data_IF_249670836829
#
_entry.id   IF_249670836829
#
_cell.length_a   1.000
_cell.length_b   1.000
_cell.length_c   1.000
_cell.angle_alpha   90.00
_cell.angle_beta   90.00
_cell.angle_gamma   90.00
#
_symmetry.space_group_name_H-M   'P 1'
#
loop_
_entity.id
_entity.type
_entity.pdbx_description
1 polymer ?
#
# COMPACT_ATOMS: atom_id res chain seq x y z
N UNK A 1 -2.21 10.08 -15.35
CA UNK A 1 -3.27 8.92 -15.03
C UNK A 1 -2.43 7.19 -15.38
N UNK A 2 -1.73 7.22 -14.61
CA UNK A 2 -0.63 6.02 -14.63
C UNK A 2 -0.82 5.72 -12.81
N UNK A 3 -1.00 3.88 -12.82
CA UNK A 3 -0.75 3.22 -12.00
C UNK A 3 0.61 3.37 -11.45
N UNK A 4 0.84 3.02 -10.40
CA UNK A 4 2.48 3.28 -9.52
C UNK A 4 2.32 1.63 -8.78
N UNK A 5 3.42 0.96 -9.38
CA UNK A 5 3.44 -0.31 -8.17
C UNK A 5 4.16 -0.24 -7.28
N UNK A 6 3.81 -0.01 -5.95
CA UNK A 6 4.20 0.04 -4.54
C UNK A 6 5.13 -1.28 -3.69
N UNK A 7 4.62 -2.15 -4.62
CA UNK A 7 5.26 -3.44 -4.07
C UNK A 7 4.75 -4.66 -4.32
N UNK A 8 5.55 -5.52 -3.93
CA UNK A 8 5.23 -7.34 -3.62
C UNK A 8 5.19 -7.63 -2.72
N UNK A 9 4.21 -8.48 -2.76
CA UNK A 9 3.74 -9.50 -1.06
C UNK A 9 3.45 -10.66 -1.89
N UNK A 10 4.07 -11.35 -1.10
CA UNK A 10 3.60 -13.13 -1.76
C UNK A 10 3.30 -13.15 -2.60
N UNK A 11 4.34 -12.72 -3.53
CA UNK A 11 4.18 -13.03 -5.33
C UNK A 11 2.99 -11.85 -5.93
N UNK A 12 2.31 -11.28 -5.11
CA UNK A 12 0.79 -10.26 -5.63
C UNK A 12 1.63 -8.86 -5.39
N UNK A 13 1.11 -8.31 -6.82
CA UNK A 13 1.95 -6.90 -7.01
C UNK A 13 0.35 -6.03 -6.59
N UNK A 14 1.18 -4.77 -5.77
CA UNK A 14 0.20 -3.65 -5.30
C UNK A 14 0.48 -2.60 -5.91
N UNK A 15 -0.85 -1.89 -6.65
CA UNK A 15 -0.59 -0.57 -7.07
C UNK A 15 -1.46 0.25 -6.59
N UNK A 16 -1.24 1.31 -7.04
CA UNK A 16 -1.48 3.01 -6.02
C UNK A 16 -2.20 3.70 -7.45
N UNK A 17 -3.10 4.24 -7.99
CA UNK A 17 -2.84 5.17 -8.67
C UNK A 17 -2.00 6.90 -8.47
N UNK A 18 -0.90 7.48 -9.29
CA UNK A 18 -0.05 7.90 -9.27
C UNK A 18 -0.34 9.24 -8.31
N UNK A 19 -1.86 10.09 -8.20
CA UNK A 19 -2.20 10.99 -7.43
C UNK A 19 -2.35 10.81 -6.12
N UNK A 20 -2.55 9.35 -5.62
CA UNK A 20 -2.43 8.96 -4.55
C UNK A 20 -1.02 8.65 -3.93
N UNK A 21 -0.53 7.90 -5.05
CA UNK A 21 1.30 7.88 -4.38
C UNK A 21 1.42 9.11 -3.86
N UNK A 22 1.49 10.10 -4.75
CA UNK A 22 2.13 11.39 -4.44
C UNK A 22 1.81 11.68 -2.74
N UNK A 23 0.70 11.61 -2.72
CA UNK A 23 0.13 12.16 -1.19
C UNK A 23 0.41 10.75 0.07
N UNK A 24 0.81 9.43 -0.50
CA UNK A 24 1.29 8.63 0.66
C UNK A 24 2.84 8.69 0.03
N UNK A 25 3.38 8.53 -0.88
CA UNK A 25 4.59 8.10 -1.02
C UNK A 25 6.33 8.38 -0.13
N UNK A 26 5.87 9.33 1.12
CA UNK A 26 6.71 9.26 2.43
C UNK A 26 6.21 8.55 3.43
N UNK A 27 5.31 7.41 3.07
CA UNK A 27 4.94 6.77 4.20
C UNK A 27 5.24 5.09 4.10
N UNK A 28 5.42 4.49 5.01
CA UNK A 28 5.79 2.78 4.66
C UNK A 28 3.98 2.79 5.40
N UNK A 29 3.60 1.54 4.43
CA UNK A 29 2.07 1.09 4.54
C UNK A 29 2.29 -0.18 5.05
N UNK A 30 1.77 -0.78 5.54
CA UNK A 30 1.23 -1.98 6.37
C UNK A 30 -0.32 -2.40 5.80
N UNK A 31 -0.32 -3.07 4.87
CA UNK A 31 -1.71 -3.95 5.16
C UNK A 31 -1.50 -5.30 5.54
N UNK A 32 -2.71 -5.64 6.34
CA UNK A 32 -3.28 -6.30 7.85
C UNK A 32 -4.34 -7.15 7.56
N UNK A 33 -4.91 -7.90 7.98
CA UNK A 33 -5.55 -9.12 8.14
C UNK A 33 -6.06 -9.30 9.40
N UNK A 34 -7.12 -8.56 9.96
CA UNK A 34 -7.42 -8.71 11.36
C UNK A 34 -8.74 -9.23 11.61
N UNK A 35 -9.23 -9.68 12.71
CA UNK A 35 -10.57 -10.20 13.38
C UNK A 35 -11.52 -8.73 13.05
N UNK A 36 -12.60 -8.94 12.42
CA UNK A 36 -13.92 -7.77 12.19
C UNK A 36 -14.52 -8.41 10.65
N UNK A 37 -15.37 -7.24 10.94
CA UNK A 37 -16.35 -7.33 10.04
C UNK A 37 -15.95 -6.21 8.76
N UNK A 38 -15.76 -6.77 7.28
CA UNK A 38 -15.14 -5.90 6.31
C UNK A 38 -16.11 -5.10 5.79
N UNK A 39 -16.00 -3.84 5.27
CA UNK A 39 -16.96 -2.91 4.30
C UNK A 39 -17.84 -4.17 3.88
N UNK A 40 -18.88 -3.40 3.47
CA UNK A 40 -20.10 -3.58 2.66
C UNK A 40 -19.71 -4.47 1.33
N UNK A 41 -18.44 -3.67 0.52
CA UNK A 41 -18.14 -3.88 -0.86
C UNK A 41 -16.58 -4.52 -0.68
N UNK A 42 -15.88 -5.15 0.47
CA UNK A 42 -15.18 -6.05 1.16
C UNK A 42 -15.29 -7.06 0.51
N UNK A 43 -14.41 -7.95 -0.55
CA UNK A 43 -14.45 -9.38 -0.91
C UNK A 43 -14.09 -9.85 0.87
N UNK A 44 -13.83 -9.94 1.89
CA UNK A 44 -13.80 -10.58 3.60
C UNK A 44 -14.90 -10.24 3.92
N UNK A 45 -16.10 -9.22 3.63
CA UNK A 45 -17.45 -9.77 4.14
C UNK A 45 -17.73 -10.39 4.52
N UNK A 46 -18.20 -11.13 5.19
CA UNK A 46 -18.55 -12.03 6.32
C UNK A 46 -17.21 -13.85 6.62
N UNK A 47 -16.24 -12.86 5.94
CA UNK A 47 -15.21 -14.18 6.63
C UNK A 47 -14.77 -14.07 8.21
N UNK A 48 -15.71 -13.25 8.81
CA UNK A 48 -15.11 -12.97 10.37
C UNK A 48 -13.47 -11.91 10.56
N UNK A 49 -12.88 -11.78 9.10
CA UNK A 49 -11.78 -10.76 9.08
C UNK A 49 -12.37 -9.83 8.69
N UNK A 50 -11.29 -8.41 8.40
CA UNK A 50 -11.10 -7.55 7.48
C UNK A 50 -9.77 -6.90 7.44
N UNK A 51 -9.84 -6.48 6.19
CA UNK A 51 -8.25 -5.60 5.90
C UNK A 51 -7.88 -4.42 7.04
N UNK A 52 -7.09 -3.82 7.54
CA UNK A 52 -6.68 -2.73 7.82
C UNK A 52 -4.78 -1.95 7.02
N UNK A 53 -5.15 -0.91 6.40
CA UNK A 53 -3.78 -0.10 6.45
C UNK A 53 -3.43 0.43 7.57
N UNK A 54 -2.30 0.38 7.96
CA UNK A 54 -1.73 1.58 9.01
C UNK A 54 -0.04 2.05 8.04
N UNK A 55 0.23 3.20 8.45
CA UNK A 55 0.91 3.67 7.95
C UNK A 55 1.87 4.65 9.32
N UNK A 56 2.75 4.39 8.61
CA UNK A 56 4.11 4.85 9.35
C UNK A 56 4.64 6.25 8.42
N UNK A 57 5.49 7.31 9.04
CA UNK A 57 6.81 7.85 7.98
C UNK A 57 7.85 7.17 7.76
N UNK A 58 8.44 7.29 6.65
CA UNK A 58 10.13 6.56 6.56
C UNK A 58 10.78 7.19 7.96
N UNK A 59 11.72 6.56 8.06
CA UNK A 59 12.69 6.84 8.15
C UNK A 59 13.54 8.32 8.03
N UNK A 60 14.48 8.52 8.23
CA UNK A 60 15.65 9.39 7.10
C UNK A 60 16.19 8.42 5.99
N UNK A 61 16.83 7.06 6.82
CA UNK A 61 17.49 6.48 6.03
C UNK A 61 16.93 5.52 5.28
N UNK A 62 15.69 4.78 5.31
CA UNK A 62 14.91 4.56 4.36
C UNK A 62 14.40 5.45 3.06
N UNK A 63 13.70 6.74 4.00
CA UNK A 63 14.02 8.11 3.20
C UNK A 63 14.66 8.14 1.58
N UNK A 64 16.18 8.04 2.18
CA UNK A 64 17.13 8.68 1.24
C UNK A 64 17.30 7.22 0.13
N UNK A 65 17.01 5.98 0.48
CA UNK A 65 17.27 4.75 -0.01
C UNK A 65 16.24 4.61 -0.73
N UNK A 66 14.85 5.24 -0.66
CA UNK A 66 13.63 4.75 -1.44
C UNK A 66 14.06 6.34 -2.66
N UNK A 67 14.52 7.16 -2.78
CA UNK A 67 14.96 8.42 -3.59
C UNK A 67 15.94 8.02 -4.45
N UNK A 68 16.49 7.06 -4.32
CA UNK A 68 17.73 6.40 -5.04
C UNK A 68 16.99 4.93 -5.56
N UNK A 69 15.86 4.30 -5.05
CA UNK A 69 15.26 3.65 -5.80
C UNK A 69 13.86 3.59 -6.00
N UNK A 70 13.32 4.51 -6.80
CA UNK A 70 12.06 4.88 -7.00
C UNK A 70 11.19 3.80 -7.58
N UNK A 71 10.13 4.23 -7.13
CA UNK A 71 9.05 3.07 -7.80
C UNK A 71 9.18 2.90 -9.00
N UNK A 72 8.48 1.75 -9.45
CA UNK A 72 8.04 1.62 -11.30
C UNK A 72 7.05 2.46 -11.79
N UNK A 73 6.42 3.37 -12.50
CA UNK A 73 5.32 3.88 -12.85
C UNK A 73 5.19 3.07 -14.37
N UNK A 74 3.92 2.72 -14.20
CA UNK A 74 3.11 1.59 -14.95
C UNK A 74 1.59 2.67 -15.36
N UNK A 75 1.75 2.55 -16.76
CA UNK A 75 1.08 3.00 -17.80
C UNK A 75 1.05 2.51 -18.99
#
# INVERSE_FOLDING_TARGET
GSDVEVGITHGVHFYMGASQFSYWEHTHLTLDAIPGNGGQFSLDNGTGMRFIIRSRLYSDEEWTYLSQHPVKQCG
#
